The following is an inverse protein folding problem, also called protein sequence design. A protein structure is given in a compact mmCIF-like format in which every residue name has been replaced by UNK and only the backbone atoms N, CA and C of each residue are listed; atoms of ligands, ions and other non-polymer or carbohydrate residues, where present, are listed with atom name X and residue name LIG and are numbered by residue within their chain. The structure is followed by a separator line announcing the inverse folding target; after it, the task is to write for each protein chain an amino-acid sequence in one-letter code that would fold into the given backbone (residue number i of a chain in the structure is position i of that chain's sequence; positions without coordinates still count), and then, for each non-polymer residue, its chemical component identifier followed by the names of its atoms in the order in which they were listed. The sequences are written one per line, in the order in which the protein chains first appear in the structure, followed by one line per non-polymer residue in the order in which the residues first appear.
data_IF_592525964353
#
_entry.id   IF_592525964353
#
_cell.length_a   1.000
_cell.length_b   1.000
_cell.length_c   1.000
_cell.angle_alpha   90.00
_cell.angle_beta   90.00
_cell.angle_gamma   90.00
#
_symmetry.space_group_name_H-M   'P 1'
#
loop_
_entity.id
_entity.type
_entity.pdbx_description
1 polymer ?
#
# COMPACT_ATOMS: atom_id res chain seq x y z
N UNK A 1 -7.35 -43.93 -55.54
CA UNK A 1 -5.98 -44.01 -55.39
C UNK A 1 -5.28 -42.54 -55.37
N UNK A 2 -4.94 -41.83 -54.02
CA UNK A 2 -3.93 -41.02 -53.70
C UNK A 2 -3.53 -40.05 -54.96
N UNK A 3 -3.94 -38.30 -54.77
CA UNK A 3 -3.69 -37.97 -53.88
C UNK A 3 -2.58 -36.34 -53.86
N UNK A 4 -3.07 -35.11 -53.78
CA UNK A 4 -2.12 -34.24 -53.21
C UNK A 4 -2.30 -32.93 -54.44
N UNK A 5 -2.60 -31.90 -54.45
CA UNK A 5 -2.50 -31.01 -53.38
C UNK A 5 -1.43 -29.66 -53.94
N UNK A 6 -1.86 -28.31 -54.72
CA UNK A 6 -0.85 -26.92 -54.94
C UNK A 6 -2.23 -26.17 -54.96
N UNK A 7 -2.04 -25.28 -53.45
CA UNK A 7 -1.67 -24.21 -52.82
C UNK A 7 -1.71 -22.86 -53.64
N UNK A 8 -2.26 -21.89 -52.83
CA UNK A 8 -2.70 -20.78 -52.39
C UNK A 8 -1.96 -19.66 -52.58
N UNK A 9 -1.77 -18.31 -53.27
CA UNK A 9 -1.90 -17.19 -52.71
C UNK A 9 -3.23 -16.21 -53.36
N UNK A 10 -3.22 -15.43 -52.02
CA UNK A 10 -2.88 -14.17 -52.06
C UNK A 10 -2.66 -13.35 -50.66
N UNK A 11 -2.09 -12.37 -51.04
CA UNK A 11 -2.07 -10.42 -50.16
C UNK A 11 -0.84 -10.92 -49.12
N UNK A 12 0.29 -9.86 -49.14
CA UNK A 12 0.82 -9.25 -48.24
C UNK A 12 0.19 -8.24 -48.02
N UNK A 13 0.05 -7.98 -46.52
CA UNK A 13 -0.36 -6.99 -45.37
C UNK A 13 1.73 -6.77 -44.59
N UNK A 14 1.79 -5.74 -44.91
CA UNK A 14 2.85 -5.08 -43.97
C UNK A 14 3.40 -5.40 -42.36
N UNK A 15 4.49 -5.42 -42.48
CA UNK A 15 4.56 -6.26 -40.96
C UNK A 15 5.51 -4.97 -40.21
N UNK A 16 5.01 -4.39 -38.96
CA UNK A 16 5.02 -3.60 -38.08
C UNK A 16 4.43 -3.89 -36.99
N UNK A 17 3.91 -4.63 -35.90
CA UNK A 17 3.41 -4.51 -35.06
C UNK A 17 3.77 -5.85 -34.08
N UNK A 18 4.82 -5.79 -33.91
CA UNK A 18 4.92 -7.19 -32.65
C UNK A 18 6.44 -7.06 -31.76
N UNK A 19 6.38 -6.66 -30.69
CA UNK A 19 7.10 -6.98 -29.86
C UNK A 19 6.34 -6.71 -28.41
N UNK A 20 6.45 -7.29 -27.54
CA UNK A 20 6.35 -6.80 -25.99
C UNK A 20 4.47 -7.43 -25.85
N UNK A 21 4.60 -8.56 -26.17
CA UNK A 21 3.86 -9.84 -25.06
C UNK A 21 4.06 -11.21 -24.73
N UNK A 22 5.01 -10.73 -23.45
CA UNK A 22 5.06 -12.16 -22.53
C UNK A 22 5.44 -11.36 -20.61
N UNK A 23 4.28 -11.49 -20.35
CA UNK A 23 4.22 -11.62 -18.53
C UNK A 23 3.80 -13.32 -18.83
N UNK A 24 4.58 -14.09 -18.15
CA UNK A 24 3.72 -15.15 -18.02
C UNK A 24 3.08 -15.25 -16.68
N UNK A 25 1.79 -15.84 -16.90
CA UNK A 25 1.12 -16.13 -15.25
C UNK A 25 0.72 -17.48 -15.55
N UNK A 26 0.84 -18.66 -14.69
CA UNK A 26 0.75 -19.65 -14.50
C UNK A 26 -0.81 -19.83 -14.45
N UNK A 27 -1.42 -19.91 -14.90
CA UNK A 27 -2.99 -20.26 -14.89
C UNK A 27 -3.61 -21.86 -14.91
N UNK A 28 -4.23 -22.47 -13.67
CA UNK A 28 -4.57 -23.44 -13.90
C UNK A 28 -6.00 -22.56 -14.11
N UNK A 29 -6.84 -23.23 -15.95
CA UNK A 29 -8.31 -22.61 -15.50
C UNK A 29 -9.19 -23.55 -14.69
N UNK A 30 -9.99 -22.70 -14.66
CA UNK A 30 -11.56 -23.02 -14.39
C UNK A 30 -12.58 -21.81 -14.21
N UNK A 31 -13.24 -21.49 -14.71
CA UNK A 31 -14.05 -20.32 -14.95
C UNK A 31 -15.35 -20.67 -13.74
N UNK A 32 -15.49 -19.53 -12.42
CA UNK A 32 -16.67 -19.83 -11.33
C UNK A 32 -16.34 -18.14 -10.82
N UNK A 33 -18.38 -18.08 -10.79
CA UNK A 33 -18.84 -17.22 -10.12
C UNK A 33 -18.12 -16.16 -9.30
N UNK A 34 -18.30 -15.07 -9.38
CA UNK A 34 -17.64 -13.77 -7.63
C UNK A 34 -18.86 -13.83 -6.68
N UNK A 35 -19.38 -13.88 -5.40
CA UNK A 35 -19.85 -13.28 -4.65
C UNK A 35 -19.90 -12.29 -4.92
N UNK A 36 -20.79 -11.39 -4.91
CA UNK A 36 -21.73 -10.31 -5.19
C UNK A 36 -21.79 -9.47 -3.47
N UNK A 37 -20.12 -8.88 -3.61
CA UNK A 37 -20.56 -7.92 -1.62
C UNK A 37 -19.77 -8.07 -1.04
N UNK A 38 -18.39 -8.29 -1.14
CA UNK A 38 -17.02 -8.74 -0.69
C UNK A 38 -16.20 -6.66 -1.56
N UNK A 39 -15.96 -6.24 -0.42
CA UNK A 39 -14.84 -5.03 -0.48
C UNK A 39 -13.20 -5.98 -0.67
N UNK A 40 -12.63 -5.53 -2.24
CA UNK A 40 -11.80 -6.07 -2.45
C UNK A 40 -10.38 -4.89 -1.73
N UNK A 41 -9.40 -5.39 -0.48
CA UNK A 41 -8.41 -4.37 0.51
C UNK A 41 -7.25 -4.58 -0.10
N UNK A 42 -7.05 -3.42 -1.10
CA UNK A 42 -5.57 -3.05 -1.53
C UNK A 42 -4.74 -2.52 -0.78
N UNK A 43 -3.34 -3.08 -0.34
CA UNK A 43 -2.93 -1.92 0.39
C UNK A 43 -1.58 -1.27 -0.58
N UNK A 44 -1.41 -0.28 -0.39
CA UNK A 44 -0.46 0.60 -1.49
C UNK A 44 0.79 1.11 0.10
N UNK A 45 1.75 0.17 -0.48
CA UNK A 45 2.84 0.60 0.56
C UNK A 45 4.19 1.32 -0.60
N UNK A 46 4.45 2.49 0.00
CA UNK A 46 5.40 3.69 -0.07
C UNK A 46 7.02 3.44 1.31
N UNK A 47 7.77 3.46 0.32
CA UNK A 47 8.83 3.00 1.61
C UNK A 47 9.66 4.41 2.25
N UNK A 48 8.83 5.21 1.87
CA UNK A 48 9.30 6.46 3.11
C UNK A 48 7.76 7.98 2.92
N UNK A 49 7.47 8.42 3.11
CA UNK A 49 6.05 9.43 3.24
C UNK A 49 6.42 10.09 2.28
N UNK A 50 5.24 10.33 1.32
CA UNK A 50 4.58 11.59 0.85
C UNK A 50 5.95 12.52 -0.01
N UNK A 51 5.54 12.13 -1.40
CA UNK A 51 6.28 12.75 -2.60
C UNK A 51 6.46 12.26 -3.76
N UNK A 52 6.16 11.22 -3.96
CA UNK A 52 6.18 10.59 -4.73
C UNK A 52 4.92 10.08 -6.28
N UNK A 53 4.32 10.97 -5.87
CA UNK A 53 2.65 10.84 -6.55
C UNK A 53 1.82 10.00 -6.18
N UNK A 54 1.64 9.83 -4.91
CA UNK A 54 0.61 8.90 -4.43
C UNK A 54 -0.66 9.74 -4.16
N UNK A 55 -0.63 10.68 -3.90
CA UNK A 55 -1.92 11.64 -4.57
C UNK A 55 -2.41 11.44 -5.75
N UNK A 56 -1.14 11.72 -6.59
CA UNK A 56 -1.14 11.24 -8.04
C UNK A 56 -1.92 10.51 -8.27
N UNK A 57 -1.52 8.87 -7.93
CA UNK A 57 -1.77 7.57 -8.10
C UNK A 57 -3.50 7.34 -7.63
N UNK A 58 -3.44 7.86 -6.29
CA UNK A 58 -4.50 7.82 -5.14
C UNK A 58 -5.74 8.71 -6.41
N UNK A 59 -5.17 10.03 -6.86
CA UNK A 59 -6.30 10.64 -7.96
C UNK A 59 -6.75 9.65 -9.19
N UNK A 60 -6.00 9.35 -9.39
CA UNK A 60 -5.67 8.58 -10.59
C UNK A 60 -6.47 6.60 -10.33
N UNK A 61 -6.22 6.34 -9.62
CA UNK A 61 -7.84 5.52 -9.18
C UNK A 61 -8.44 5.76 -9.01
N UNK A 62 -9.04 7.04 -8.38
CA UNK A 62 -10.49 7.41 -8.25
C UNK A 62 -11.43 8.17 -9.68
N UNK A 63 -10.29 8.23 -10.50
CA UNK A 63 -10.90 8.69 -11.94
C UNK A 63 -10.76 7.59 -12.99
N UNK A 64 -10.44 6.12 -12.41
CA UNK A 64 -10.14 5.00 -13.49
C UNK A 64 -11.39 4.59 -13.09
N UNK A 65 -12.40 4.22 -11.23
CA UNK A 65 -13.40 3.82 -11.23
C UNK A 65 -13.73 4.00 -9.97
N UNK A 66 -15.22 4.30 -10.23
CA UNK A 66 -16.04 5.31 -9.33
C UNK A 66 -16.23 4.45 -7.79
N UNK A 67 -16.46 3.08 -8.09
CA UNK A 67 -16.53 1.82 -7.18
C UNK A 67 -14.97 1.79 -6.59
N UNK A 68 -14.13 2.36 -6.49
CA UNK A 68 -12.84 2.93 -6.09
C UNK A 68 -12.67 3.77 -4.50
N UNK A 69 -12.58 3.67 -3.45
CA UNK A 69 -12.19 4.66 -2.53
C UNK A 69 -10.84 3.80 -1.79
N UNK A 70 -10.38 5.25 -1.72
CA UNK A 70 -8.83 5.10 -0.90
C UNK A 70 -8.85 5.97 0.38
N UNK A 71 -8.91 4.66 1.53
CA UNK A 71 -7.87 5.26 2.78
C UNK A 71 -6.66 6.15 3.19
N UNK A 72 -6.67 7.22 2.73
CA UNK A 72 -5.10 7.71 3.02
C UNK A 72 -4.89 7.67 4.71
N UNK A 73 -3.36 7.71 4.71
CA UNK A 73 -2.62 8.02 5.84
C UNK A 73 -3.15 8.94 6.70
N UNK A 74 -3.36 9.03 8.19
CA UNK A 74 -3.65 9.77 9.07
C UNK A 74 -2.28 11.07 9.22
N UNK A 75 -1.78 11.29 8.20
CA UNK A 75 -0.55 12.05 8.99
C UNK A 75 -0.92 13.66 9.63
N UNK A 76 -1.65 14.16 9.03
CA UNK A 76 -2.37 15.40 9.25
C UNK A 76 -2.59 15.54 10.92
N UNK A 77 -3.73 14.47 11.36
CA UNK A 77 -3.83 14.16 12.28
C UNK A 77 -2.48 13.30 13.95
N UNK A 78 -1.45 13.05 13.05
CA UNK A 78 -0.02 13.02 13.24
C UNK A 78 0.67 14.20 13.98
N UNK A 79 0.73 15.53 12.78
CA UNK A 79 1.28 16.44 12.66
C UNK A 79 0.39 17.17 13.94
N UNK A 80 -0.84 17.13 14.18
CA UNK A 80 -1.72 17.69 15.18
C UNK A 80 -2.55 16.82 16.00
N UNK A 81 -2.34 16.38 16.89
CA UNK A 81 -2.86 15.76 18.03
C UNK A 81 -4.15 16.88 18.79
N UNK A 82 -5.39 15.95 18.36
CA UNK A 82 -6.44 16.21 18.85
C UNK A 82 -6.92 14.94 19.35
N UNK A 83 -8.02 15.45 20.15
CA UNK A 83 -9.35 14.43 20.43
C UNK A 83 -10.14 14.65 19.41
N UNK A 84 -11.29 13.73 19.59
CA UNK A 84 -12.13 13.22 18.35
C UNK A 84 -13.24 14.30 17.38
N UNK A 85 -13.10 15.50 18.30
CA UNK A 85 -14.31 16.51 17.32
C UNK A 85 -13.94 16.78 16.24
N UNK A 86 -14.26 16.51 15.04
CA UNK A 86 -14.32 16.48 13.58
C UNK A 86 -13.14 16.09 13.07
N UNK A 87 -13.36 14.85 12.54
CA UNK A 87 -12.22 13.77 11.77
C UNK A 87 -11.75 14.37 10.38
N UNK A 88 -12.54 14.93 9.73
CA UNK A 88 -12.08 15.87 8.62
C UNK A 88 -11.95 17.63 8.31
N UNK A 89 -12.46 18.31 9.22
CA UNK A 89 -12.31 19.80 8.94
C UNK A 89 -10.69 20.36 9.30
N UNK A 90 -10.45 21.13 8.32
CA UNK A 90 -9.27 22.15 8.28
C UNK A 90 -9.45 23.25 9.56
N UNK A 91 -8.74 22.81 10.84
CA UNK A 91 -8.70 23.36 12.03
C UNK A 91 -8.55 24.78 11.65
N UNK A 92 -9.31 25.84 12.44
CA UNK A 92 -9.26 27.46 12.25
C UNK A 92 -8.03 27.52 13.73
N UNK A 93 -7.33 28.38 13.31
CA UNK A 93 -6.26 28.61 14.85
C UNK A 93 -6.16 28.65 16.21
N UNK A 94 -7.66 28.51 16.57
CA UNK A 94 -7.73 28.41 17.73
C UNK A 94 -7.83 27.12 18.21
N UNK A 95 -7.87 25.73 17.52
CA UNK A 95 -8.24 24.83 18.00
C UNK A 95 -6.62 23.73 17.55
N UNK A 96 -5.52 24.55 17.62
CA UNK A 96 -4.41 24.19 17.55
C UNK A 96 -3.80 24.19 18.86
N UNK A 97 -3.77 22.85 19.59
CA UNK A 97 -3.85 22.03 21.30
C UNK A 97 -2.94 21.02 21.57
N UNK A 98 -2.99 20.84 19.94
CA UNK A 98 -1.89 19.40 19.90
C UNK A 98 -0.54 19.46 19.49
N UNK A 99 0.03 18.59 20.44
CA UNK A 99 1.65 18.23 20.30
C UNK A 99 1.81 17.37 18.44
N UNK A 100 2.85 18.04 18.04
CA UNK A 100 2.74 17.29 16.75
C UNK A 100 4.22 15.74 17.01
N UNK A 101 3.37 14.82 17.15
CA UNK A 101 3.81 13.31 17.32
C UNK A 101 4.53 12.96 16.74
N UNK A 102 4.54 13.52 15.35
CA UNK A 102 5.04 13.03 14.27
C UNK A 102 6.60 13.79 14.34
N UNK A 103 7.15 15.12 14.73
CA UNK A 103 7.92 15.80 15.17
C UNK A 103 8.64 15.11 16.37
N UNK A 104 7.85 15.49 17.01
CA UNK A 104 8.46 14.68 18.66
C UNK A 104 9.22 13.01 17.85
N UNK A 105 8.70 12.42 17.23
CA UNK A 105 9.35 10.84 17.03
C UNK A 105 10.85 11.29 16.40
N UNK A 106 10.80 12.16 15.37
CA UNK A 106 11.91 12.52 14.36
C UNK A 106 12.86 13.32 15.51
N UNK A 107 12.55 14.24 16.15
CA UNK A 107 13.25 14.91 16.93
C UNK A 107 14.08 13.62 18.46
N UNK A 108 12.92 12.93 19.00
CA UNK A 108 13.74 12.38 19.90
C UNK A 108 13.19 10.88 19.90
N UNK A 109 13.42 10.07 18.75
CA UNK A 109 12.79 8.61 18.48
C UNK A 109 13.29 7.43 20.24
N UNK A 110 14.01 7.49 20.64
CA UNK A 110 14.33 7.09 21.63
C UNK A 110 12.91 6.60 22.83
N UNK A 111 12.48 8.32 22.73
CA UNK A 111 11.67 8.85 24.01
C UNK A 111 9.72 8.74 23.20
N UNK A 112 9.62 8.63 21.91
CA UNK A 112 8.39 8.64 21.33
C UNK A 112 8.14 7.82 20.11
N UNK A 113 9.10 6.79 19.93
CA UNK A 113 9.13 5.94 19.13
C UNK A 113 7.78 5.20 19.61
N UNK A 114 7.43 4.37 20.78
CA UNK A 114 6.30 3.92 21.16
C UNK A 114 5.08 4.37 21.21
N UNK A 115 5.58 5.98 21.22
CA UNK A 115 3.88 6.73 21.72
C UNK A 115 3.60 6.48 20.03
N UNK A 116 4.25 7.51 19.56
CA UNK A 116 4.05 7.20 17.46
C UNK A 116 3.66 5.94 17.03
N UNK A 117 4.23 4.51 16.92
CA UNK A 117 3.73 3.72 16.45
C UNK A 117 2.27 3.36 17.36
N UNK A 118 2.12 3.17 18.63
CA UNK A 118 1.30 2.69 18.92
C UNK A 118 -0.71 3.88 18.27
N UNK A 119 0.13 5.36 18.61
CA UNK A 119 -1.20 6.29 18.15
C UNK A 119 -1.25 6.16 15.99
N UNK A 120 -0.51 5.96 15.50
CA UNK A 120 -0.07 5.56 13.92
C UNK A 120 -1.07 4.49 13.99
N UNK A 121 -0.86 3.43 14.24
CA UNK A 121 -1.75 2.17 14.18
C UNK A 121 -3.28 1.95 14.87
N UNK A 122 -2.92 3.07 15.57
CA UNK A 122 -4.84 3.04 16.24
C UNK A 122 -5.35 4.00 15.16
N UNK A 123 -4.93 4.63 14.87
CA UNK A 123 -5.60 5.51 14.03
C UNK A 123 -5.90 5.22 12.76
N UNK A 124 -4.83 4.55 12.19
CA UNK A 124 -5.21 3.76 10.54
C UNK A 124 -6.28 2.69 10.78
N UNK A 125 -6.49 2.22 12.08
CA UNK A 125 -7.26 1.22 12.40
C UNK A 125 -8.66 2.07 12.22
N UNK A 126 -8.54 2.82 12.72
CA UNK A 126 -10.19 3.53 12.95
C UNK A 126 -10.36 4.07 11.28
N UNK A 127 -9.50 4.61 11.10
CA UNK A 127 -9.96 5.20 9.72
C UNK A 127 -10.44 4.23 8.27
N UNK A 128 -9.59 3.02 8.42
CA UNK A 128 -10.10 2.18 8.12
C UNK A 128 -11.10 1.16 7.97
N UNK A 129 -11.53 1.17 9.22
CA UNK A 129 -12.91 0.31 9.74
C UNK A 129 -14.08 1.09 9.54
N UNK A 130 -13.81 2.92 9.71
CA UNK A 130 -14.92 3.90 9.48
C UNK A 130 -15.26 3.96 8.12
N UNK A 131 -14.51 3.79 7.06
CA UNK A 131 -14.33 3.78 5.84
C UNK A 131 -15.30 2.04 5.07
N UNK A 132 -14.92 1.10 5.81
CA UNK A 132 -15.49 -0.24 5.55
C UNK A 132 -17.14 -0.15 5.82
N UNK A 133 -17.47 0.94 6.47
CA UNK A 133 -19.22 1.27 6.75
C UNK A 133 -19.49 2.59 6.04
N UNK A 134 -19.13 2.54 4.95
CA UNK A 134 -19.36 4.11 3.98
C UNK A 134 -19.78 3.85 2.84
N UNK A 135 -19.12 4.21 1.98
CA UNK A 135 -19.76 4.76 0.45
C UNK A 135 -19.94 3.55 -0.45
N UNK A 136 -19.20 2.48 -0.03
CA UNK A 136 -19.20 1.68 -1.14
C UNK A 136 -19.96 0.26 -1.04
N UNK A 137 -21.34 -0.05 0.04
CA UNK A 137 -21.91 -1.05 0.07
C UNK A 137 -23.02 -0.78 -0.84
N UNK A 138 -22.71 -0.06 -1.89
CA UNK A 138 -23.87 -0.14 -2.47
C UNK A 138 -22.92 -0.09 -3.92
N UNK A 139 -21.98 -0.40 -4.35
CA UNK A 139 -21.23 -0.53 -5.73
C UNK A 139 -21.42 -1.59 -6.18
N UNK A 140 -21.12 -2.05 -7.51
CA UNK A 140 -21.04 -3.34 -8.42
C UNK A 140 -19.47 -4.35 -7.98
N UNK A 141 -18.35 -3.58 -8.04
CA UNK A 141 -16.80 -3.62 -7.63
C UNK A 141 -16.28 -3.17 -6.86
N UNK A 142 -16.59 -3.36 -5.62
CA UNK A 142 -15.80 -2.12 -4.61
C UNK A 142 -14.76 -2.72 -4.44
N UNK A 143 -13.39 -1.56 -4.22
CA UNK A 143 -12.17 -1.11 -3.67
C UNK A 143 -11.94 -0.82 -2.94
N UNK A 144 -11.27 -0.97 -1.67
CA UNK A 144 -10.58 -0.01 -0.99
C UNK A 144 -9.40 -0.26 -0.83
N UNK A 145 -8.49 1.27 -1.25
CA UNK A 145 -7.55 0.78 -1.00
C UNK A 145 -6.83 1.74 0.22
N UNK A 146 -5.74 0.92 0.74
CA UNK A 146 -4.93 1.43 2.05
C UNK A 146 -3.80 2.12 1.56
N UNK A 147 -3.97 3.19 2.27
CA UNK A 147 -1.97 3.94 2.50
C UNK A 147 -1.62 3.32 3.02
N UNK A 148 -0.54 2.37 3.28
CA UNK A 148 -0.01 1.62 3.87
C UNK A 148 -1.32 0.35 5.06
N UNK A 149 -0.19 0.01 5.57
CA UNK A 149 -1.20 -1.44 6.64
C UNK A 149 -0.91 -1.35 8.12
N UNK A 150 -1.82 -2.07 8.60
CA UNK A 150 -1.01 -1.99 10.21
C UNK A 150 -0.14 -3.08 9.92
N UNK A 151 0.26 -3.93 8.87
CA UNK A 151 1.31 -4.97 8.84
C UNK A 151 2.79 -4.02 8.37
N UNK A 152 2.98 -3.36 7.74
CA UNK A 152 3.66 -2.18 7.49
C UNK A 152 4.32 -1.51 8.89
N UNK A 153 3.39 -1.35 9.83
CA UNK A 153 3.43 -0.29 10.90
C UNK A 153 3.81 -1.08 12.05
N UNK A 154 3.94 -2.89 12.06
CA UNK A 154 4.80 -3.46 12.61
C UNK A 154 5.79 -4.01 11.95
N UNK A 155 5.92 -4.64 11.23
CA UNK A 155 6.60 -5.43 11.12
C UNK A 155 8.23 -4.36 9.94
N UNK A 156 7.41 -3.33 9.43
CA UNK A 156 8.78 -2.01 9.39
C UNK A 156 8.95 -1.22 9.79
N UNK A 157 7.97 -0.60 10.59
CA UNK A 157 8.50 1.13 10.75
C UNK A 157 8.67 0.88 12.60
N UNK A 158 7.94 0.35 13.79
CA UNK A 158 8.24 -0.53 14.81
C UNK A 158 9.41 -1.31 14.56
N UNK A 159 9.09 -2.37 13.76
CA UNK A 159 10.85 -3.45 13.88
C UNK A 159 11.66 -2.34 13.81
N UNK A 160 11.97 -1.89 12.98
CA UNK A 160 13.40 -1.04 12.22
C UNK A 160 13.58 -0.26 13.63
N UNK A 161 12.59 0.57 14.23
CA UNK A 161 12.86 1.63 15.77
C UNK A 161 13.18 0.67 16.93
N UNK A 162 12.71 -0.41 16.96
CA UNK A 162 12.84 -1.91 18.04
C UNK A 162 14.53 -1.63 17.80
N UNK A 163 15.06 -2.24 16.54
CA UNK A 163 15.76 -2.66 15.75
C UNK A 163 17.24 -1.75 15.86
N UNK A 164 17.07 -0.21 15.50
CA UNK A 164 17.68 1.02 16.17
C UNK A 164 17.83 1.21 17.20
N UNK A 165 17.14 0.32 18.65
CA UNK A 165 17.32 0.79 20.15
C UNK A 165 16.45 2.01 20.11
N UNK A 166 15.68 2.37 19.62
CA UNK A 166 14.80 3.39 20.00
C UNK A 166 13.45 3.49 20.64
N UNK A 167 13.20 1.69 20.59
CA UNK A 167 12.35 1.50 21.89
C UNK A 167 13.10 0.10 22.56
N UNK A 168 12.47 -0.14 24.00
CA UNK A 168 13.41 -0.71 24.73
C UNK A 168 12.47 -2.50 24.49
N UNK A 169 12.87 -3.85 24.99
CA UNK A 169 12.62 -4.72 25.28
C UNK A 169 11.02 -4.63 25.62
N UNK A 170 10.61 -3.77 26.54
CA UNK A 170 9.34 -3.42 27.28
C UNK A 170 8.57 -3.29 26.45
N UNK A 171 9.02 -1.65 25.79
CA UNK A 171 7.78 -0.92 24.77
C UNK A 171 7.92 -1.83 23.55
N UNK A 172 8.64 -2.68 23.25
CA UNK A 172 8.17 -3.72 21.87
C UNK A 172 7.87 -4.80 22.62
N UNK A 173 7.63 -5.19 23.58
CA UNK A 173 6.97 -6.49 24.20
C UNK A 173 5.34 -5.60 23.97
N UNK A 174 5.41 -4.79 24.79
CA UNK A 174 3.68 -4.12 24.87
C UNK A 174 3.18 -4.21 23.50
N UNK A 175 3.94 -3.45 22.99
CA UNK A 175 3.50 -3.08 21.27
C UNK A 175 3.32 -4.01 20.36
N UNK A 176 3.54 -5.58 20.73
CA UNK A 176 3.65 -6.56 20.16
C UNK A 176 1.99 -7.25 20.46
N UNK A 177 2.29 -7.01 21.74
CA UNK A 177 0.74 -7.68 22.49
C UNK A 177 -0.37 -7.17 22.24
N UNK A 178 -0.47 -5.57 22.30
CA UNK A 178 -1.28 -4.66 21.75
C UNK A 178 -1.66 -4.90 19.93
N UNK A 179 -0.70 -5.28 19.74
CA UNK A 179 -1.05 -5.27 17.76
C UNK A 179 -1.64 -6.48 17.23
N UNK A 180 -1.04 -7.47 18.18
CA UNK A 180 -2.04 -8.96 18.27
C UNK A 180 -3.39 -8.63 19.19
N UNK A 181 -3.71 -8.16 19.92
CA UNK A 181 -4.72 -8.23 20.52
C UNK A 181 -5.64 -7.36 19.44
N UNK A 182 -5.13 -6.69 19.03
CA UNK A 182 -5.79 -4.93 17.98
C UNK A 182 -6.48 -6.25 17.04
N UNK A 183 -5.45 -6.63 16.07
CA UNK A 183 -5.67 -7.56 15.10
C UNK A 183 -6.73 -8.91 15.10
N UNK A 184 -6.58 -9.56 16.45
CA UNK A 184 -7.06 -10.39 16.68
C UNK A 184 -8.94 -9.58 16.75
N UNK A 185 -9.37 -8.90 17.34
CA UNK A 185 -10.41 -8.50 16.87
C UNK A 185 -11.13 -7.82 16.23
N UNK A 186 -10.14 -7.23 14.68
CA UNK A 186 -10.29 -6.26 13.92
C UNK A 186 -9.96 -6.91 12.62
N UNK A 187 -9.19 -7.84 12.44
CA UNK A 187 -8.10 -8.13 11.52
C UNK A 187 -8.99 -9.16 10.65
N UNK A 188 -9.61 -9.59 10.60
CA UNK A 188 -10.62 -10.44 10.02
C UNK A 188 -11.62 -9.29 8.43
N UNK A 189 -11.80 -7.87 9.34
CA UNK A 189 -12.97 -6.90 8.87
C UNK A 189 -11.24 -6.42 7.67
N UNK A 190 -10.46 -6.54 8.36
CA UNK A 190 -9.26 -5.56 7.42
C UNK A 190 -8.01 -6.62 6.68
N UNK A 191 -8.08 -7.71 6.53
CA UNK A 191 -7.46 -8.45 5.61
C UNK A 191 -7.39 -8.21 4.23
N UNK A 192 -6.06 -8.22 4.07
CA UNK A 192 -5.75 -7.77 2.61
C UNK A 192 -6.15 -8.61 1.48
N UNK A 193 -6.82 -8.77 0.71
CA UNK A 193 -6.93 -9.07 -0.90
C UNK A 193 -5.58 -9.35 -1.54
N UNK A 194 -5.02 -7.81 -1.89
CA UNK A 194 -3.76 -7.97 -2.36
C UNK A 194 -2.68 -6.44 -1.83
N UNK A 195 -1.56 -6.40 -2.46
CA UNK A 195 -0.37 -5.70 -2.08
C UNK A 195 -0.08 -4.80 -3.30
N UNK A 196 0.01 -4.14 -3.67
CA UNK A 196 0.65 -3.26 -4.81
C UNK A 196 1.81 -2.53 -3.87
N UNK A 197 3.15 -2.90 -4.31
CA UNK A 197 4.62 -2.44 -3.80
C UNK A 197 4.89 -1.51 -4.65
N UNK A 198 5.16 -0.31 -4.11
CA UNK A 198 5.39 0.93 -5.15
C UNK A 198 7.31 1.04 -4.71
N UNK A 199 7.71 0.07 -5.75
CA UNK A 199 9.20 0.29 -5.62
C UNK A 199 10.03 1.64 -6.03
N UNK A 200 11.02 2.09 -5.24
CA UNK A 200 11.79 3.39 -5.20
C UNK A 200 13.37 3.17 -4.50
N UNK A 201 14.07 3.71 -5.23
CA UNK A 201 15.42 3.73 -4.08
C UNK A 201 15.22 4.20 -3.49
N UNK A 202 16.34 4.03 -2.23
CA UNK A 202 16.64 4.96 -1.02
C UNK A 202 16.83 6.54 -1.58
N UNK A 203 17.60 6.61 -2.29
CA UNK A 203 17.96 8.14 -2.94
C UNK A 203 17.07 8.75 -3.39
N UNK A 204 16.49 8.15 -4.37
CA UNK A 204 15.05 9.10 -5.16
C UNK A 204 14.36 9.03 -3.99
N UNK A 205 13.92 8.09 -2.91
CA UNK A 205 12.55 8.72 -1.62
C UNK A 205 13.11 10.17 -0.78
N UNK A 206 14.81 9.98 -0.96
CA UNK A 206 15.39 11.15 0.06
C UNK A 206 15.05 12.28 -0.75
N UNK A 207 15.46 12.54 -2.25
CA UNK A 207 15.16 13.28 -3.00
C UNK A 207 13.74 14.50 -3.12
N UNK A 208 12.76 12.97 -3.17
CA UNK A 208 11.66 13.60 -2.67
C UNK A 208 11.24 13.90 -1.33
N UNK A 209 11.32 13.35 -0.49
CA UNK A 209 11.21 14.16 0.78
C UNK A 209 11.91 15.38 0.88
N UNK A 210 13.06 15.79 -0.10
CA UNK A 210 13.69 17.33 0.01
C UNK A 210 12.27 17.94 -0.71
N UNK A 211 12.14 17.57 -1.89
CA UNK A 211 11.31 18.15 -3.03
C UNK A 211 9.56 18.86 -2.05
N UNK A 212 9.06 17.65 -1.43
CA UNK A 212 8.54 18.05 -0.77
C UNK A 212 8.46 19.03 0.64
N UNK A 213 9.14 19.35 1.35
CA UNK A 213 9.96 20.14 2.17
C UNK A 213 8.91 20.35 3.40
N UNK A 214 8.59 18.74 3.96
CA UNK A 214 7.87 18.76 5.18
C UNK A 214 9.09 18.88 6.24
N UNK A 215 8.68 20.25 7.19
CA UNK A 215 9.97 20.37 7.95
C UNK A 215 10.57 19.32 8.84
N UNK A 216 9.64 18.79 9.31
CA UNK A 216 9.63 17.20 10.63
C UNK A 216 10.69 15.90 9.72
N UNK A 217 10.70 16.40 8.19
CA UNK A 217 11.63 14.70 7.48
C UNK A 217 12.34 15.37 6.96
N UNK A 218 12.96 17.01 6.73
CA UNK A 218 14.05 17.17 6.40
C UNK A 218 15.54 16.92 7.02
N UNK A 219 15.44 16.27 8.31
CA UNK A 219 16.42 15.21 9.17
C UNK A 219 16.42 13.87 8.59
N UNK A 220 15.86 13.58 8.15
CA UNK A 220 15.82 11.91 8.12
C UNK A 220 17.52 11.39 7.03
N UNK A 221 17.88 10.60 7.85
CA UNK A 221 19.04 10.51 7.09
C UNK A 221 18.76 9.17 6.00
N UNK A 222 19.80 9.27 5.04
CA UNK A 222 19.71 8.10 3.94
C UNK A 222 19.84 6.75 4.26
N UNK A 223 20.77 6.56 5.29
CA UNK A 223 20.69 5.19 6.19
C UNK A 223 19.42 4.76 6.79
N UNK A 224 18.42 6.01 6.88
CA UNK A 224 17.47 5.03 7.54
C UNK A 224 16.56 4.43 6.47
N UNK A 225 16.76 5.58 5.71
CA UNK A 225 15.52 5.03 3.98
C UNK A 225 16.08 3.63 3.77
N UNK A 226 17.14 3.26 3.64
CA UNK A 226 17.95 2.19 3.31
C UNK A 226 17.49 0.71 4.33
N UNK A 227 17.45 1.12 5.08
CA UNK A 227 16.94 0.12 6.40
C UNK A 227 15.32 0.25 5.98
N UNK A 228 14.40 0.92 5.78
CA UNK A 228 13.23 0.61 5.46
C UNK A 228 13.00 0.14 4.11
N UNK A 229 13.94 0.66 3.11
CA UNK A 229 13.89 -0.32 2.04
C UNK A 229 14.39 -1.81 2.17
N UNK A 230 15.36 -2.01 2.62
CA UNK A 230 15.78 -3.50 2.68
C UNK A 230 14.61 -4.10 3.53
N UNK A 231 14.13 -3.73 4.52
CA UNK A 231 12.68 -4.31 5.21
C UNK A 231 11.46 -4.40 3.96
N UNK A 232 10.97 -3.54 3.30
CA UNK A 232 10.16 -4.14 2.20
C UNK A 232 10.67 -4.71 1.41
N UNK A 233 11.68 -4.75 0.65
CA UNK A 233 12.20 -5.69 -0.54
C UNK A 233 12.30 -7.13 0.10
N UNK A 234 12.91 -7.63 1.96
CA UNK A 234 12.68 -8.65 2.58
C UNK A 234 11.12 -9.25 2.31
N UNK A 235 10.08 -8.24 2.57
CA UNK A 235 8.67 -8.54 2.81
C UNK A 235 8.22 -8.75 1.01
N UNK A 236 7.88 -7.94 0.21
CA UNK A 236 7.53 -7.74 -0.71
C UNK A 236 7.86 -8.25 -1.88
N UNK A 237 8.99 -7.97 -1.95
CA UNK A 237 9.78 -8.75 -2.88
C UNK A 237 10.29 -10.30 -2.43
N UNK A 238 11.37 -10.07 -2.27
CA UNK A 238 11.61 -11.66 -1.70
C UNK A 238 10.81 -12.58 -1.06
N UNK A 239 9.87 -11.88 0.04
CA UNK A 239 9.16 -13.14 0.39
C UNK A 239 9.62 -13.81 1.50
N UNK A 240 10.90 -12.90 2.07
CA UNK A 240 11.71 -13.65 3.24
C UNK A 240 11.35 -13.25 4.45
N UNK A 241 10.52 -12.15 4.88
CA UNK A 241 10.36 -11.31 6.12
C UNK A 241 9.03 -12.44 6.87
N UNK A 242 9.73 -13.08 8.36
CA UNK A 242 8.22 -13.82 8.92
C UNK A 242 7.57 -12.39 9.62
N UNK A 243 5.96 -13.08 8.79
CA UNK A 243 5.14 -12.24 10.33
C UNK A 243 4.20 -13.54 10.70
N UNK A 244 3.40 -12.74 12.13
CA UNK A 244 2.70 -13.75 12.92
C UNK A 244 1.53 -14.03 12.15
N UNK A 245 0.97 -13.60 10.43
CA UNK A 245 0.16 -13.73 9.52
C UNK A 245 0.38 -14.35 8.53
N UNK A 246 0.09 -15.61 8.86
CA UNK A 246 0.19 -16.56 8.12
C UNK A 246 -0.54 -16.51 6.38
N UNK A 247 -1.62 -15.84 6.38
CA UNK A 247 -2.03 -15.63 4.84
C UNK A 247 -1.14 -14.42 4.19
N UNK A 248 -0.49 -13.45 4.92
CA UNK A 248 0.21 -12.40 3.89
C UNK A 248 1.30 -13.25 3.00
N UNK A 249 1.92 -14.71 2.84
CA UNK A 249 2.52 -15.43 2.60
C UNK A 249 1.86 -15.99 0.54
N UNK A 250 0.68 -15.69 1.03
CA UNK A 250 -0.18 -15.75 -0.25
C UNK A 250 -0.65 -14.98 -0.88
N UNK A 251 -0.53 -13.93 -0.23
CA UNK A 251 -1.65 -12.40 -0.84
C UNK A 251 -0.66 -11.86 -1.87
N UNK A 252 -0.96 -11.39 -3.17
CA UNK A 252 -0.51 -11.40 -4.59
C UNK A 252 -0.09 -10.15 -4.23
N UNK A 253 1.02 -10.15 -4.82
CA UNK A 253 2.07 -8.27 -4.75
C UNK A 253 2.39 -8.54 -5.96
N UNK A 254 1.46 -6.97 -6.73
CA UNK A 254 1.93 -6.42 -7.74
C UNK A 254 3.20 -5.27 -7.46
N UNK A 255 4.35 -5.98 -8.10
CA UNK A 255 6.00 -4.39 -8.04
C UNK A 255 5.50 -3.59 -8.93
N UNK A 256 5.46 -2.16 -9.03
CA UNK A 256 5.74 -1.02 -9.64
C UNK A 256 6.76 -0.24 -9.56
N UNK A 257 7.53 -0.31 -10.05
CA UNK A 257 9.11 0.63 -10.29
C UNK A 257 8.48 2.23 -10.84
N UNK A 258 8.49 3.10 -9.56
CA UNK A 258 8.50 4.44 -9.47
C UNK A 258 9.50 4.98 -9.30
N UNK A 259 10.82 4.59 -9.77
CA UNK A 259 12.19 5.56 -9.65
C UNK A 259 12.16 6.48 -10.57
N UNK A 260 11.62 6.66 -11.72
CA UNK A 260 10.58 7.39 -13.36
C UNK A 260 9.56 8.60 -12.36
N UNK A 261 9.49 9.56 -13.05
CA UNK A 261 8.54 10.73 -12.65
C UNK A 261 6.69 10.10 -13.31
N UNK A 262 6.03 10.33 -12.47
CA UNK A 262 4.68 9.59 -12.85
C UNK A 262 3.81 10.23 -14.17
N UNK A 263 4.55 11.36 -14.39
CA UNK A 263 3.42 12.41 -15.67
C UNK A 263 4.36 11.30 -17.11
N UNK A 264 5.48 10.73 -16.74
CA UNK A 264 5.99 9.96 -18.35
C UNK A 264 5.62 8.66 -17.83
N UNK A 265 4.79 8.35 -17.21
CA UNK A 265 4.20 6.48 -16.90
C UNK A 265 2.95 6.55 -17.01
N UNK A 266 1.92 7.75 -17.14
CA UNK A 266 0.44 7.84 -16.82
C UNK A 266 -0.47 6.76 -17.48
N UNK A 267 -0.02 6.25 -18.66
CA UNK A 267 -0.60 5.46 -19.48
C UNK A 267 0.06 4.16 -19.06
N UNK A 268 1.11 3.76 -19.35
CA UNK A 268 1.47 2.52 -18.94
C UNK A 268 1.58 2.12 -17.66
N UNK A 269 1.48 2.61 -16.58
CA UNK A 269 0.97 2.45 -15.13
C UNK A 269 -0.44 1.99 -15.02
N UNK A 270 -1.71 2.48 -16.02
CA UNK A 270 -2.94 2.00 -15.89
C UNK A 270 -3.13 1.05 -16.40
N UNK A 271 -2.25 0.96 -17.20
CA UNK A 271 -2.10 -0.25 -18.54
C UNK A 271 -1.83 -1.54 -17.69
N UNK A 272 -0.31 -1.31 -16.85
CA UNK A 272 0.12 -2.20 -16.01
C UNK A 272 -0.51 -2.33 -14.51
N UNK A 273 -1.30 -1.64 -14.68
CA UNK A 273 -2.46 -1.56 -12.94
C UNK A 273 -3.41 -2.21 -13.98
N UNK A 274 -3.60 -3.14 -15.19
CA UNK A 274 -4.75 -3.67 -15.28
C UNK A 274 -5.25 -4.52 -13.87
N UNK A 275 -6.01 -3.40 -13.10
CA UNK A 275 -6.89 -3.88 -12.00
C UNK A 275 -7.72 -4.67 -12.32
N UNK A 276 -8.62 -5.15 -13.59
CA UNK A 276 -9.95 -5.26 -14.07
C UNK A 276 -8.68 -7.49 -14.05
N UNK A 277 -7.52 -7.11 -14.72
CA UNK A 277 -7.31 -8.42 -14.27
C UNK A 277 -6.62 -8.82 -12.74
N UNK A 278 -6.26 -7.91 -12.18
CA UNK A 278 -5.84 -7.89 -10.68
C UNK A 278 -7.43 -8.61 -9.49
N UNK A 279 -8.14 -7.91 -10.01
CA UNK A 279 -9.26 -8.06 -9.31
C UNK A 279 -9.97 -9.49 -9.88
N UNK A 280 -10.34 -9.54 -10.86
CA UNK A 280 -10.45 -11.14 -11.91
C UNK A 280 -9.54 -12.00 -11.03
N UNK A 281 -8.35 -11.60 -10.83
CA UNK A 281 -7.33 -12.97 -10.74
C UNK A 281 -7.59 -13.17 -9.10
N UNK A 282 -7.57 -11.93 -8.04
CA UNK A 282 -8.04 -11.99 -6.67
C UNK A 282 -9.12 -12.41 -6.53
N UNK A 283 -10.45 -12.15 -7.47
CA UNK A 283 -11.62 -13.12 -7.59
C UNK A 283 -12.07 -14.29 -7.62
N UNK A 284 -10.72 -14.92 -8.61
CA UNK A 284 -10.69 -16.30 -8.67
C UNK A 284 -9.68 -17.20 -7.93
N UNK A 285 -9.58 -16.46 -6.38
CA UNK A 285 -8.54 -17.40 -6.09
C UNK A 285 -9.18 -17.50 -4.55
N UNK A 286 -10.78 -16.81 -4.06
CA UNK A 286 -11.06 -16.87 -3.36
C UNK A 286 -12.78 -17.78 -2.84
N UNK A 287 -12.09 -19.26 -3.82
CA UNK A 287 -13.33 -20.03 -3.91
C UNK A 287 -12.72 -21.47 -3.13
N UNK A 288 -12.94 -21.12 -1.95
CA UNK A 288 -12.67 -22.70 -0.95
C UNK A 288 -14.13 -22.75 -0.09
#
# INVERSE_FOLDING_TARGET
MRGRQHTSEPNRTAPGAQLLTSISWASAGRSVDVPTGRVAFLNFTFPVLTAAGKSTFVNILKQVCEDWEVVPEPVARWCNVHSTQDEFEELTTSQKSGGNVLQMMYEKPERWSFTFQSYACLSRIRAQLASLHGKLKNAEKPVLFFERSVYSDRYIFASNLYESDCMNETEWTIYQDWHDWMNNQFGQSLELDGIIYLRATPEKCLNRIYLRGRNEEQGIPLEYLEKLHYKHESWLLHRTLKTNFDYLQEVPILTLDVNEDFKDKHESLVEKVDLDNLILTLSCQKVY
#
